data_IF_570405805037
#
_entry.id   IF_570405805037
#
_cell.length_a   1.000
_cell.length_b   1.000
_cell.length_c   1.000
_cell.angle_alpha   90.00
_cell.angle_beta   90.00
_cell.angle_gamma   90.00
#
_symmetry.space_group_name_H-M   'P 1'
#
loop_
_entity.id
_entity.type
_entity.pdbx_description
1 polymer ?
#
# COMPACT_ATOMS: atom_id res chain seq x y z
N UNK A 1 -35.56 8.69 31.94
CA UNK A 1 -35.76 8.43 30.31
C UNK A 1 -33.84 8.18 29.85
N UNK A 2 -33.44 6.99 29.42
CA UNK A 2 -32.05 6.95 29.35
C UNK A 2 -32.16 6.62 28.04
N UNK A 3 -31.12 7.62 26.92
CA UNK A 3 -30.78 7.07 26.01
C UNK A 3 -29.69 6.26 26.48
N UNK A 4 -30.13 4.65 25.69
CA UNK A 4 -28.73 3.99 25.05
C UNK A 4 -28.27 4.45 24.06
N UNK A 5 -27.40 5.18 24.14
CA UNK A 5 -26.29 4.75 23.05
C UNK A 5 -25.93 3.53 22.40
N UNK A 6 -25.78 3.22 20.85
CA UNK A 6 -25.61 1.76 20.48
C UNK A 6 -24.42 1.96 20.12
N UNK A 7 -23.61 1.92 20.73
CA UNK A 7 -21.88 1.66 20.23
C UNK A 7 -22.24 0.70 19.09
N UNK A 8 -22.08 0.92 17.88
CA UNK A 8 -22.09 0.05 16.53
C UNK A 8 -20.82 -0.51 16.45
N UNK A 9 -19.83 -1.42 17.21
CA UNK A 9 -18.84 -1.50 17.22
C UNK A 9 -18.81 -2.61 15.48
N UNK A 10 -18.58 -2.26 15.03
CA UNK A 10 -18.30 -2.54 13.42
C UNK A 10 -16.63 -3.55 13.62
N UNK A 11 -17.01 -4.48 13.79
CA UNK A 11 -16.11 -5.82 14.32
C UNK A 11 -15.36 -5.71 12.64
N UNK A 12 -13.96 -5.67 12.65
CA UNK A 12 -13.17 -5.88 11.51
C UNK A 12 -13.77 -7.40 11.07
N UNK A 13 -14.13 -7.31 10.02
CA UNK A 13 -14.49 -8.74 9.02
C UNK A 13 -12.48 -9.06 9.06
N UNK A 14 -12.30 -9.88 9.79
CA UNK A 14 -11.00 -10.51 9.92
C UNK A 14 -10.97 -11.55 8.87
N UNK A 15 -11.46 -11.02 7.30
CA UNK A 15 -10.26 -11.69 6.41
C UNK A 15 -8.94 -11.64 6.59
N UNK A 16 -8.27 -13.10 6.29
CA UNK A 16 -7.05 -12.94 6.25
C UNK A 16 -6.15 -12.22 5.75
N UNK A 17 -5.78 -10.74 6.51
CA UNK A 17 -5.05 -10.37 5.69
C UNK A 17 -3.54 -10.63 5.96
N UNK A 18 -3.63 -10.60 4.03
CA UNK A 18 -2.14 -10.86 3.73
C UNK A 18 -1.62 -9.73 4.00
N UNK A 19 -0.17 -10.13 4.20
CA UNK A 19 0.86 -8.67 4.26
C UNK A 19 2.06 -9.17 2.68
N UNK A 20 2.26 -8.10 2.29
CA UNK A 20 3.28 -8.21 1.35
C UNK A 20 4.55 -8.59 2.16
N UNK A 21 5.99 -9.93 1.57
CA UNK A 21 6.57 -10.19 2.23
C UNK A 21 7.78 -9.10 2.13
N UNK A 22 7.81 -8.36 1.52
CA UNK A 22 9.06 -6.80 1.23
C UNK A 22 8.41 -5.87 1.83
N UNK A 23 7.05 -5.75 2.60
CA UNK A 23 6.38 -4.69 2.78
C UNK A 23 5.52 -4.91 4.14
N UNK A 24 5.75 -5.77 5.29
CA UNK A 24 4.85 -6.03 6.35
C UNK A 24 4.03 -5.37 6.60
N UNK A 25 3.77 -4.25 6.86
CA UNK A 25 3.00 -3.33 7.12
C UNK A 25 1.91 -2.92 5.54
N UNK A 26 1.69 -3.39 4.82
CA UNK A 26 1.61 -3.53 3.38
C UNK A 26 0.04 -4.65 3.20
N UNK A 27 -1.23 -4.21 3.50
CA UNK A 27 -2.04 -5.23 3.38
C UNK A 27 -1.92 -5.75 1.76
N UNK A 28 -2.16 -6.76 1.44
CA UNK A 28 -2.58 -7.13 -0.06
C UNK A 28 -4.51 -7.52 0.11
N UNK A 29 -4.92 -6.33 -1.16
CA UNK A 29 -5.70 -6.44 -1.27
C UNK A 29 -6.77 -7.97 -1.26
N UNK A 30 -7.88 -8.09 -1.20
CA UNK A 30 -8.76 -9.33 -1.01
C UNK A 30 -8.72 -9.60 -2.70
N UNK A 31 -8.59 -10.87 -3.40
CA UNK A 31 -7.89 -11.38 -4.34
C UNK A 31 -7.20 -10.83 -5.30
N UNK A 32 -6.27 -10.27 -4.71
CA UNK A 32 -4.79 -10.12 -5.10
C UNK A 32 -3.97 -11.57 -4.76
N UNK A 33 -2.86 -11.54 -5.09
CA UNK A 33 -1.54 -12.77 -4.43
C UNK A 33 -0.33 -11.57 -5.26
N UNK A 34 0.31 -11.79 -3.99
CA UNK A 34 2.18 -11.38 -4.16
C UNK A 34 2.71 -12.53 -5.36
N UNK A 35 3.31 -11.69 -6.44
CA UNK A 35 4.23 -12.11 -7.09
C UNK A 35 4.96 -12.90 -6.97
N UNK A 36 6.13 -13.97 -6.33
CA UNK A 36 7.04 -14.00 -5.98
C UNK A 36 8.28 -13.79 -6.70
N UNK A 37 7.60 -14.24 -7.73
CA UNK A 37 8.84 -14.03 -8.84
C UNK A 37 9.41 -12.80 -9.50
N UNK A 38 8.80 -11.60 -8.84
CA UNK A 38 8.83 -10.11 -9.32
C UNK A 38 9.25 -9.10 -7.82
N UNK A 39 9.63 -10.15 -6.44
CA UNK A 39 10.11 -8.94 -5.53
C UNK A 39 11.68 -8.91 -5.58
N UNK A 40 12.00 -7.29 -5.42
CA UNK A 40 13.27 -6.75 -5.59
C UNK A 40 13.18 -5.38 -4.70
N UNK A 41 14.36 -5.87 -3.58
CA UNK A 41 14.81 -4.81 -2.72
C UNK A 41 15.82 -4.71 -3.43
N UNK A 42 16.32 -3.34 -4.09
CA UNK A 42 17.49 -2.98 -3.49
C UNK A 42 17.84 -1.68 -3.35
N UNK A 43 18.77 -2.27 -1.96
CA UNK A 43 19.47 -1.47 -0.91
C UNK A 43 20.52 -0.73 -1.80
N UNK A 44 20.82 0.56 -2.15
CA UNK A 44 21.65 1.30 -2.85
C UNK A 44 22.10 2.05 -1.30
N UNK A 45 23.61 1.59 -1.41
CA UNK A 45 25.01 1.36 -0.38
C UNK A 45 25.15 3.16 0.04
N UNK A 46 24.04 3.46 -0.46
CA UNK A 46 24.24 5.14 0.90
C UNK A 46 22.46 5.92 0.78
N UNK A 47 21.95 5.33 2.06
CA UNK A 47 20.75 5.29 2.90
C UNK A 47 19.35 5.54 2.28
N UNK A 48 19.40 5.24 1.10
CA UNK A 48 18.34 5.02 0.15
C UNK A 48 17.58 3.48 0.07
N UNK A 49 16.70 3.36 0.70
CA UNK A 49 16.07 2.01 0.16
C UNK A 49 14.78 1.99 -1.11
N UNK A 50 14.86 1.35 -1.78
CA UNK A 50 14.04 0.80 -2.44
C UNK A 50 13.61 -0.32 -2.51
N UNK A 51 12.60 -0.90 -2.04
CA UNK A 51 11.67 -1.33 -1.83
C UNK A 51 10.45 -1.93 -3.08
N UNK A 52 10.62 -3.21 -3.96
CA UNK A 52 9.56 -3.24 -5.30
C UNK A 52 8.76 -4.64 -4.96
N UNK A 53 7.42 -4.56 -4.85
CA UNK A 53 6.79 -5.64 -4.90
C UNK A 53 5.81 -6.09 -6.19
N UNK A 54 4.92 -6.57 -6.17
CA UNK A 54 3.99 -6.74 -7.45
C UNK A 54 3.36 -8.06 -6.63
N UNK A 55 1.62 -7.69 -7.16
CA UNK A 55 0.69 -8.81 -6.91
C UNK A 55 0.21 -8.80 -8.15
N UNK A 56 -1.21 -9.69 -8.19
CA UNK A 56 -1.86 -9.32 -9.56
C UNK A 56 -3.11 -10.56 -9.15
N UNK A 57 -3.81 -10.56 -9.77
CA UNK A 57 -5.44 -10.92 -9.36
C UNK A 57 -6.70 -10.42 -9.90
N UNK A 58 -7.85 -11.15 -9.37
CA UNK A 58 -9.32 -11.02 -10.09
C UNK A 58 -10.04 -9.27 -9.70
N UNK A 59 -9.74 -8.65 -8.59
CA UNK A 59 -10.67 -7.35 -8.56
C UNK A 59 -10.24 -6.82 -9.55
N UNK A 60 -11.30 -5.54 -10.33
CA UNK A 60 -11.07 -4.73 -10.83
C UNK A 60 -10.41 -3.51 -10.31
N UNK A 61 -9.27 -2.55 -11.14
CA UNK A 61 -8.65 -1.68 -10.99
C UNK A 61 -8.85 -0.57 -9.70
N UNK A 62 -10.58 -0.35 -9.99
CA UNK A 62 -11.41 0.64 -8.95
C UNK A 62 -11.10 0.24 -7.62
N UNK A 63 -11.79 -1.03 -7.79
CA UNK A 63 -11.92 -1.47 -6.09
C UNK A 63 -10.61 -1.98 -5.72
N UNK A 64 -9.61 -2.29 -6.40
CA UNK A 64 -8.14 -1.73 -5.79
C UNK A 64 -7.56 -0.85 -5.27
N UNK A 65 -7.94 0.10 -6.35
CA UNK A 65 -7.52 1.82 -5.84
C UNK A 65 -8.78 2.15 -4.39
N UNK A 66 -9.71 1.60 -4.64
CA UNK A 66 -10.51 2.10 -3.14
C UNK A 66 -9.70 1.78 -2.04
N UNK A 67 -9.84 0.25 -2.13
CA UNK A 67 -9.10 -0.52 -0.86
C UNK A 67 -7.71 0.61 -0.53
N UNK A 68 -7.19 0.13 -1.55
CA UNK A 68 -5.22 0.82 -0.77
C UNK A 68 -5.69 2.35 -0.65
N UNK A 69 -6.51 3.14 -0.62
CA UNK A 69 -7.37 4.50 -0.05
C UNK A 69 -7.39 4.65 1.01
N UNK A 70 -8.60 3.71 1.22
CA UNK A 70 -9.30 3.27 2.50
C UNK A 70 -8.11 2.77 3.77
N UNK A 71 -7.59 1.56 3.03
CA UNK A 71 -6.65 1.47 4.51
C UNK A 71 -5.42 1.68 4.63
N UNK A 72 -4.54 2.53 3.68
CA UNK A 72 -3.69 3.27 3.92
C UNK A 72 -3.67 4.55 4.67
N UNK A 73 -5.05 5.25 4.14
CA UNK A 73 -5.36 6.16 5.40
C UNK A 73 -5.41 5.97 6.52
N UNK A 74 -6.23 4.76 7.29
CA UNK A 74 -6.24 3.86 8.19
C UNK A 74 -5.02 3.54 9.05
N UNK A 75 -3.82 3.43 8.41
CA UNK A 75 -2.77 3.19 8.96
C UNK A 75 -1.84 4.46 8.63
N UNK A 76 -2.30 5.61 8.63
CA UNK A 76 -1.66 7.20 8.91
C UNK A 76 -0.66 7.47 7.41
N UNK A 77 -0.82 6.88 6.33
CA UNK A 77 -0.19 7.52 4.99
C UNK A 77 -1.11 8.43 4.69
N UNK A 78 -0.42 9.48 4.24
CA UNK A 78 -1.10 10.52 4.13
C UNK A 78 -1.26 10.77 2.16
N UNK A 79 -2.38 10.53 1.69
CA UNK A 79 -2.59 10.40 0.12
C UNK A 79 -1.93 11.64 -0.27
N UNK A 80 -1.45 11.92 -1.60
CA UNK A 80 -0.39 12.86 -2.17
C UNK A 80 -1.43 12.27 -3.98
N UNK A 81 -2.44 13.47 -4.47
CA UNK A 81 -2.53 13.32 -5.92
C UNK A 81 -1.91 13.88 -6.64
N UNK A 82 -1.01 13.40 -7.39
CA UNK A 82 -0.12 12.96 -8.91
C UNK A 82 -1.34 13.87 -9.78
N UNK A 83 -0.85 15.28 -9.87
CA UNK A 83 -1.12 15.62 -11.22
C UNK A 83 -1.20 14.66 -12.33
N UNK A 84 -2.13 14.37 -13.05
CA UNK A 84 -1.96 13.42 -14.76
C UNK A 84 -0.79 11.73 -14.81
N UNK A 85 -1.00 11.64 -13.32
CA UNK A 85 -0.86 10.39 -13.22
C UNK A 85 -1.45 9.24 -12.59
N UNK A 86 -1.53 8.25 -13.29
CA UNK A 86 -2.67 7.04 -12.72
C UNK A 86 -2.16 6.43 -11.88
N UNK A 87 -1.20 6.83 -10.77
CA UNK A 87 -0.61 6.51 -9.48
C UNK A 87 -0.93 6.82 -8.48
N UNK A 88 -1.25 5.96 -7.55
CA UNK A 88 -1.81 6.11 -6.31
C UNK A 88 -0.15 6.97 -5.73
N UNK A 89 -0.28 7.45 -4.91
CA UNK A 89 1.25 8.13 -4.21
C UNK A 89 1.01 8.26 -2.92
N UNK A 90 1.14 8.08 -1.41
CA UNK A 90 0.88 8.27 -0.32
C UNK A 90 2.46 8.54 0.45
N UNK A 91 2.39 8.98 1.43
CA UNK A 91 3.85 9.77 2.13
C UNK A 91 3.33 9.12 3.53
N UNK A 92 4.55 8.71 4.48
CA UNK A 92 4.51 8.79 5.70
C UNK A 92 6.05 8.83 6.36
N UNK A 93 5.72 9.88 7.02
CA UNK A 93 7.55 10.45 7.49
C UNK A 93 8.67 10.51 6.67
N UNK A 94 9.38 9.60 6.46
CA UNK A 94 10.58 10.11 5.08
C UNK A 94 9.93 8.61 4.19
N UNK A 95 8.68 8.04 4.20
CA UNK A 95 8.61 6.84 3.53
C UNK A 95 7.64 7.37 2.42
N UNK A 96 8.11 7.04 0.98
CA UNK A 96 7.08 7.07 -0.21
C UNK A 96 6.73 6.10 -0.91
N UNK A 97 5.37 5.84 -0.59
CA UNK A 97 4.93 4.45 -1.26
C UNK A 97 3.70 5.07 -2.61
N UNK A 98 4.36 4.58 -3.20
CA UNK A 98 4.20 4.42 -4.97
C UNK A 98 2.81 3.16 -5.70
N UNK A 99 1.78 3.55 -6.03
CA UNK A 99 0.87 2.21 -6.19
C UNK A 99 0.99 2.50 -7.68
N UNK A 100 1.62 1.40 -8.47
CA UNK A 100 0.24 1.50 -9.97
C UNK A 100 -0.19 0.44 -10.32
N UNK A 101 -1.75 0.87 -10.60
CA UNK A 101 -2.13 0.03 -10.83
C UNK A 101 -2.94 -0.26 -12.49
N UNK A 102 -2.69 -1.21 -12.60
CA UNK A 102 -3.07 -1.48 -14.08
C UNK A 102 -3.94 -2.70 -14.37
N UNK A 103 -4.76 -2.66 -15.53
CA UNK A 103 -5.22 -3.71 -15.43
C UNK A 103 -4.60 -4.88 -16.05
N UNK A 104 -4.75 -6.42 -16.13
CA UNK A 104 -3.98 -7.56 -16.47
C UNK A 104 -4.73 -8.19 -16.11
N UNK A 105 -4.75 -9.24 -17.76
CA UNK A 105 -5.62 -10.79 -17.67
C UNK A 105 -6.79 -10.59 -17.19
N UNK A 106 -7.54 -9.81 -17.21
CA UNK A 106 -9.33 -9.61 -17.17
C UNK A 106 -9.04 -8.99 -15.44
N UNK A 107 -8.24 -9.43 -14.89
CA UNK A 107 -8.01 -8.92 -13.82
C UNK A 107 -7.21 -7.48 -13.21
N UNK A 108 -6.17 -7.51 -12.32
CA UNK A 108 -5.43 -6.30 -12.13
C UNK A 108 -4.10 -6.73 -11.61
N UNK A 109 -2.86 -5.92 -12.26
CA UNK A 109 -1.66 -5.89 -11.59
C UNK A 109 -1.76 -4.86 -10.66
N UNK A 110 -0.86 -4.76 -9.64
CA UNK A 110 -0.51 -3.89 -8.42
C UNK A 110 0.83 -3.67 -8.79
N UNK A 111 1.84 -2.79 -9.24
CA UNK A 111 2.70 -2.41 -8.70
C UNK A 111 3.11 -1.38 -7.47
N UNK A 112 4.43 -2.32 -6.36
CA UNK A 112 4.23 -1.95 -5.49
C UNK A 112 5.81 -1.13 -5.45
N UNK A 113 5.71 0.24 -5.18
CA UNK A 113 7.50 0.90 -4.89
C UNK A 113 7.56 1.54 -3.68
N UNK A 114 7.95 0.82 -2.65
CA UNK A 114 8.59 1.98 -1.24
C UNK A 114 9.59 2.46 -1.60
N UNK A 115 10.08 3.90 -0.83
CA UNK A 115 11.16 4.70 -1.22
C UNK A 115 11.47 4.71 0.02
N UNK A 116 12.12 4.78 1.16
CA UNK A 116 12.52 5.40 2.67
C UNK A 116 13.70 6.29 1.92
N UNK A 117 13.49 7.61 1.95
CA UNK A 117 14.53 8.55 2.17
C UNK A 117 15.32 8.57 3.47
N UNK A 118 16.65 9.07 3.17
CA UNK A 118 17.69 8.44 4.22
C UNK A 118 17.35 9.70 5.54
N UNK A 119 17.50 9.25 6.65
CA UNK A 119 17.35 10.83 7.37
C UNK A 119 18.97 11.16 7.03
N UNK A 120 19.16 12.59 6.56
CA UNK A 120 19.92 13.66 5.87
C UNK A 120 21.27 13.19 7.23
N UNK A 121 21.95 12.38 7.74
CA UNK A 121 23.23 12.41 8.90
C UNK A 121 23.43 13.99 8.63
N UNK A 122 23.24 14.62 9.91
CA UNK A 122 23.31 15.76 10.85
C UNK A 122 25.40 15.33 10.85
N UNK A 123 25.84 16.26 9.50
CA UNK A 123 27.34 15.76 10.08
C UNK A 123 27.65 16.73 11.56
N UNK A 124 27.97 16.59 12.54
CA UNK A 124 28.08 17.07 13.91
C UNK A 124 29.52 17.06 13.67
#
# INVERSE_FOLDING_TARGET
MFLIATIFCAAPAFAQTAYFAAIPDLPIATGLAESENQQTSFATSDDAGLVMATAHGAPMPDQVRAFYTESLSALGWAYEPAQGSEDLTFLRGRERLVLNIAPHDGGTQLRVRLIVRPASMNAD
#
